data_IF_057668836073
#
_entry.id   IF_057668836073
#
_cell.length_a   1.000
_cell.length_b   1.000
_cell.length_c   1.000
_cell.angle_alpha   90.00
_cell.angle_beta   90.00
_cell.angle_gamma   90.00
#
_symmetry.space_group_name_H-M   'P 1'
#
loop_
_entity.id
_entity.type
_entity.pdbx_description
1 polymer ?
#
# COMPACT_ATOMS: atom_id res chain seq x y z
N UNK A 1 2.57 -18.02 28.44
CA UNK A 1 1.41 -17.75 27.04
C UNK A 1 2.64 -17.58 25.69
N UNK A 2 2.25 -18.05 24.60
CA UNK A 2 2.83 -17.56 23.57
C UNK A 2 2.53 -16.26 22.80
N UNK A 3 3.21 -15.40 22.64
CA UNK A 3 2.97 -13.95 22.37
C UNK A 3 3.25 -13.54 20.67
N UNK A 4 2.64 -14.93 20.40
CA UNK A 4 2.98 -14.52 18.68
C UNK A 4 1.68 -15.64 17.92
N UNK A 5 0.85 -15.89 18.33
CA UNK A 5 -0.10 -16.77 18.02
C UNK A 5 -1.22 -15.32 17.50
N UNK A 6 -1.01 -14.65 16.49
CA UNK A 6 -1.27 -13.49 15.57
C UNK A 6 -3.46 -13.81 15.31
N UNK A 7 -3.71 -14.62 16.46
CA UNK A 7 -5.21 -14.80 16.67
C UNK A 7 -5.37 -14.23 17.79
N UNK A 8 -4.85 -13.34 18.18
CA UNK A 8 -5.17 -12.65 19.34
C UNK A 8 -6.43 -11.29 19.01
N UNK A 9 -6.32 -10.24 19.96
CA UNK A 9 -6.55 -9.40 20.31
C UNK A 9 -6.65 -8.12 18.74
N UNK A 10 -5.48 -8.13 18.23
CA UNK A 10 -5.32 -7.20 17.40
C UNK A 10 -5.62 -7.66 15.89
N UNK A 11 -6.16 -8.86 15.57
CA UNK A 11 -6.30 -9.49 14.53
C UNK A 11 -6.96 -9.19 13.24
N UNK A 12 -8.22 -8.15 14.24
CA UNK A 12 -9.22 -7.58 13.77
C UNK A 12 -8.77 -6.26 12.78
N UNK A 13 -8.46 -5.84 13.33
CA UNK A 13 -7.64 -4.35 13.49
C UNK A 13 -7.00 -4.47 12.50
N UNK A 14 -6.28 -5.09 12.80
CA UNK A 14 -4.34 -5.23 11.55
C UNK A 14 -4.91 -5.79 10.16
N UNK A 15 -5.96 -6.65 10.10
CA UNK A 15 -6.81 -6.72 9.25
C UNK A 15 -7.13 -5.72 8.21
N UNK A 16 -7.95 -5.23 8.86
CA UNK A 16 -8.64 -3.86 8.62
C UNK A 16 -7.69 -2.75 7.90
N UNK A 17 -6.55 -2.57 8.38
CA UNK A 17 -5.67 -1.70 8.38
C UNK A 17 -5.04 -1.76 7.05
N UNK A 18 -4.49 -3.42 6.75
CA UNK A 18 -3.56 -3.62 5.75
C UNK A 18 -4.23 -3.73 3.92
N UNK A 19 -5.60 -4.07 4.76
CA UNK A 19 -6.77 -3.75 3.58
C UNK A 19 -7.46 -2.59 3.20
N UNK A 20 -7.11 -1.31 3.70
CA UNK A 20 -7.59 -0.30 3.43
C UNK A 20 -8.34 0.42 4.08
N UNK A 21 -9.15 -0.53 4.88
CA UNK A 21 -10.87 -0.42 5.99
C UNK A 21 -10.39 0.93 7.05
N UNK A 22 -9.50 2.13 6.92
CA UNK A 22 -9.24 3.19 7.47
C UNK A 22 -10.49 3.57 8.18
N UNK A 23 -11.62 3.99 8.20
CA UNK A 23 -12.81 4.07 8.56
C UNK A 23 -12.60 3.50 9.58
N UNK A 24 -13.11 1.90 9.58
CA UNK A 24 -13.33 1.03 10.78
C UNK A 24 -12.28 1.00 12.00
N UNK A 25 -11.04 0.87 11.25
CA UNK A 25 -10.10 1.18 12.02
C UNK A 25 -9.65 1.91 12.90
N UNK A 26 -9.95 3.71 12.61
CA UNK A 26 -9.95 4.89 13.78
C UNK A 26 -11.63 4.85 14.51
N UNK A 27 -12.77 3.98 14.28
CA UNK A 27 -13.55 3.97 15.21
C UNK A 27 -13.26 2.90 16.33
N UNK A 28 -12.43 2.11 16.23
CA UNK A 28 -12.35 1.22 17.38
C UNK A 28 -12.41 2.22 18.96
N UNK A 29 -12.60 1.32 20.06
CA UNK A 29 -12.60 2.01 21.47
C UNK A 29 -11.48 1.19 22.26
N UNK A 30 -10.74 2.29 22.31
CA UNK A 30 -9.33 1.82 22.83
C UNK A 30 -9.12 1.08 23.82
N UNK A 31 -10.41 1.89 25.13
CA UNK A 31 -10.26 0.84 26.02
C UNK A 31 -11.05 -1.13 25.96
N UNK A 32 -11.72 -1.13 24.46
CA UNK A 32 -11.95 -2.36 24.54
C UNK A 32 -10.36 -3.47 23.80
N UNK A 33 -9.39 -2.72 24.35
CA UNK A 33 -8.68 -3.70 23.94
C UNK A 33 -7.04 -3.48 25.36
N UNK A 34 -6.58 -4.89 25.51
CA UNK A 34 -5.49 -4.73 26.61
C UNK A 34 -4.55 -3.94 26.87
N UNK A 35 -4.25 -3.55 27.81
CA UNK A 35 -3.02 -2.27 27.99
C UNK A 35 -1.95 -2.40 27.23
N UNK A 36 -1.45 -3.25 27.32
CA UNK A 36 -0.01 -4.32 26.18
C UNK A 36 -0.34 -3.41 24.82
N UNK A 37 -1.72 -3.69 24.19
CA UNK A 37 -1.85 -3.70 22.72
C UNK A 37 -2.64 -1.89 22.58
N UNK A 38 -3.20 -1.31 23.61
CA UNK A 38 -3.93 -0.13 23.50
C UNK A 38 -2.19 0.81 22.60
N UNK A 39 -1.75 0.73 22.92
CA UNK A 39 -0.45 1.75 22.16
C UNK A 39 -0.46 1.23 20.38
N UNK A 40 -0.26 0.01 20.33
CA UNK A 40 -0.60 -0.46 18.89
C UNK A 40 -1.90 -0.15 17.97
N UNK A 41 -3.24 0.10 18.72
CA UNK A 41 -4.56 0.07 18.64
C UNK A 41 -4.20 1.60 17.94
N UNK A 42 -3.79 2.34 18.99
CA UNK A 42 -3.94 3.93 18.85
C UNK A 42 -2.61 4.59 17.33
N UNK A 43 -1.43 3.51 17.34
CA UNK A 43 -0.68 3.36 16.00
C UNK A 43 -1.62 3.62 15.14
N UNK A 44 -2.51 2.30 14.92
CA UNK A 44 -3.40 2.10 13.07
C UNK A 44 -4.57 3.04 13.29
N UNK A 45 -4.82 3.77 14.54
CA UNK A 45 -6.36 4.55 14.56
C UNK A 45 -5.23 5.83 13.72
N UNK A 46 -4.20 6.19 14.38
CA UNK A 46 -3.44 7.65 14.21
C UNK A 46 -3.61 7.31 12.33
N UNK A 47 -2.26 6.18 12.20
CA UNK A 47 -2.41 5.98 10.30
C UNK A 47 -3.32 5.86 9.48
N UNK A 48 -4.16 5.34 10.18
CA UNK A 48 -5.99 5.41 9.33
C UNK A 48 -6.45 6.75 9.29
N UNK A 49 -6.28 7.73 10.45
CA UNK A 49 -6.90 9.00 10.42
C UNK A 49 -6.09 10.08 9.24
N UNK A 50 -4.42 9.94 9.17
CA UNK A 50 -3.60 10.35 8.16
C UNK A 50 -3.91 9.61 6.92
N UNK A 51 -4.37 8.70 6.67
CA UNK A 51 -4.27 8.07 5.34
C UNK A 51 -5.73 8.28 4.51
N UNK A 52 -6.75 9.13 5.22
CA UNK A 52 -8.02 9.38 5.29
C UNK A 52 -7.95 11.08 4.83
N UNK A 53 -7.06 11.80 4.84
CA UNK A 53 -6.73 13.19 4.68
C UNK A 53 -6.95 13.54 5.79
N UNK A 54 -7.30 12.75 6.86
CA UNK A 54 -7.91 13.76 7.98
C UNK A 54 -6.64 14.10 9.21
N UNK A 55 -6.49 15.55 10.40
CA UNK A 55 -5.50 15.17 11.06
C UNK A 55 -5.61 14.80 12.46
N UNK A 56 -4.55 13.91 12.35
CA UNK A 56 -4.72 13.33 13.99
C UNK A 56 -4.00 14.40 15.21
N UNK A 57 -3.83 15.35 14.64
CA UNK A 57 -2.84 16.07 16.16
C UNK A 57 -3.81 15.92 17.32
N UNK A 58 -5.03 15.69 17.41
CA UNK A 58 -5.54 15.84 18.51
C UNK A 58 -5.39 14.78 19.09
N UNK A 59 -5.59 13.47 18.27
CA UNK A 59 -5.40 11.64 18.62
C UNK A 59 -4.51 11.96 18.96
N UNK A 60 -3.16 12.03 18.62
CA UNK A 60 -1.38 12.32 18.74
C UNK A 60 -1.50 12.94 20.67
N UNK A 61 -2.07 14.01 20.80
CA UNK A 61 -1.77 15.10 21.99
C UNK A 61 -2.31 13.76 23.16
N UNK A 62 -3.48 13.46 22.44
CA UNK A 62 -4.12 12.25 23.69
C UNK A 62 -3.65 11.35 23.79
N UNK A 63 -3.13 10.78 22.78
CA UNK A 63 -2.15 10.05 22.89
C UNK A 63 -0.94 10.08 23.95
N UNK A 64 -0.35 10.92 23.21
CA UNK A 64 0.98 11.20 24.44
C UNK A 64 1.12 11.60 26.22
N UNK A 65 -0.85 11.68 26.17
CA UNK A 65 -1.35 12.26 27.33
C UNK A 65 -1.13 10.73 28.41
N UNK A 66 -1.84 9.90 27.26
CA UNK A 66 -1.70 8.47 27.93
C UNK A 66 -1.35 7.48 28.42
N UNK A 67 0.16 7.74 27.24
CA UNK A 67 1.45 6.87 27.17
C UNK A 67 2.51 7.69 26.99
N UNK A 68 2.92 8.55 28.62
CA UNK A 68 3.76 9.80 28.47
C UNK A 68 5.29 9.43 28.72
N UNK A 69 5.80 7.50 28.59
CA UNK A 69 6.76 7.12 28.42
C UNK A 69 7.08 6.81 26.81
N UNK A 70 6.27 7.08 25.76
CA UNK A 70 6.73 6.66 23.89
C UNK A 70 6.94 8.15 23.94
N UNK A 71 7.62 9.14 24.27
CA UNK A 71 7.99 10.49 23.32
C UNK A 71 8.51 10.30 21.60
N UNK A 72 9.41 9.56 21.28
CA UNK A 72 9.59 9.40 20.17
C UNK A 72 8.91 8.58 18.99
N UNK A 73 7.88 8.20 19.82
CA UNK A 73 7.00 7.06 18.73
C UNK A 73 5.94 8.12 18.73
N UNK A 74 5.44 9.35 19.61
CA UNK A 74 4.90 10.27 19.09
C UNK A 74 5.22 11.65 18.19
N UNK A 75 6.44 11.68 18.52
CA UNK A 75 7.45 12.83 17.90
C UNK A 75 7.21 12.30 16.45
N UNK A 76 7.91 10.98 16.10
CA UNK A 76 7.23 9.81 14.70
C UNK A 76 5.89 10.80 14.13
N UNK A 77 4.76 9.99 15.01
CA UNK A 77 3.50 10.47 14.20
C UNK A 77 2.89 11.95 13.38
N UNK A 78 3.48 12.68 14.84
CA UNK A 78 3.39 13.87 14.76
C UNK A 78 4.13 14.46 13.47
N UNK A 79 5.60 14.19 13.02
CA UNK A 79 6.27 14.14 11.95
C UNK A 79 5.36 14.00 10.59
N UNK A 80 4.98 12.62 10.44
CA UNK A 80 4.12 12.02 9.51
C UNK A 80 3.06 12.49 9.21
N UNK A 81 2.08 13.12 10.41
CA UNK A 81 1.07 13.90 10.50
C UNK A 81 1.06 15.52 9.83
N UNK A 82 2.24 15.86 10.04
CA UNK A 82 2.50 17.18 9.14
C UNK A 82 3.02 17.01 8.06
N UNK A 83 3.83 16.04 8.01
CA UNK A 83 4.10 15.43 5.91
C UNK A 83 3.01 15.09 5.61
N UNK A 84 1.76 14.99 6.31
CA UNK A 84 0.35 14.91 4.76
C UNK A 84 -0.20 16.27 4.99
N UNK A 85 0.20 17.25 5.95
CA UNK A 85 -0.72 18.80 5.69
C UNK A 85 0.25 19.34 5.35
N UNK A 86 1.66 19.46 5.74
CA UNK A 86 2.64 20.92 5.02
C UNK A 86 3.57 20.44 4.14
N UNK A 87 3.71 19.05 3.80
CA UNK A 87 4.99 18.77 3.13
C UNK A 87 6.14 18.59 3.84
N UNK A 88 7.23 18.77 3.04
CA UNK A 88 8.67 18.66 3.69
C UNK A 88 8.96 19.74 4.52
N UNK A 89 8.58 20.83 4.37
CA UNK A 89 8.77 21.97 5.00
C UNK A 89 9.17 22.53 6.49
N UNK A 90 8.38 21.34 6.71
CA UNK A 90 8.36 21.37 8.72
C UNK A 90 9.20 20.23 9.01
N UNK A 91 9.23 19.04 7.93
CA UNK A 91 9.46 17.70 8.63
C UNK A 91 11.10 17.30 8.55
N UNK A 92 11.69 17.73 9.59
CA UNK A 92 13.16 17.25 9.89
C UNK A 92 13.34 15.96 10.22
N UNK A 93 12.25 15.21 11.35
CA UNK A 93 12.48 14.22 11.81
C UNK A 93 13.30 13.24 11.44
N UNK A 94 12.79 13.06 9.89
CA UNK A 94 13.13 11.48 9.07
C UNK A 94 14.75 12.08 8.44
N UNK A 95 14.77 13.15 8.31
CA UNK A 95 16.38 12.79 7.71
C UNK A 95 17.73 12.88 9.26
N UNK A 96 17.22 12.70 10.40
CA UNK A 96 17.93 12.37 11.28
C UNK A 96 18.29 11.09 11.79
N UNK A 97 17.14 10.46 11.05
CA UNK A 97 16.70 8.97 10.98
C UNK A 97 18.14 8.47 10.16
N UNK A 98 19.41 7.41 10.81
CA UNK A 98 20.24 7.19 10.62
C UNK A 98 20.28 5.03 10.19
N UNK A 99 19.15 5.17 11.87
CA UNK A 99 19.34 3.35 11.92
C UNK A 99 17.72 3.66 12.71
N UNK A 100 16.97 2.91 12.36
CA UNK A 100 15.20 3.09 12.80
C UNK A 100 15.37 1.73 14.33
N UNK A 101 14.99 2.72 15.65
CA UNK A 101 15.14 1.91 16.80
C UNK A 101 13.83 1.13 16.69
N UNK A 102 12.83 0.93 16.11
CA UNK A 102 11.47 0.31 16.33
C UNK A 102 10.98 0.22 14.92
N UNK A 103 9.93 -0.63 15.01
CA UNK A 103 9.05 -0.63 13.90
C UNK A 103 8.67 -0.01 12.67
N UNK A 104 7.77 0.72 13.56
CA UNK A 104 7.34 2.35 12.98
C UNK A 104 7.73 3.27 12.66
N UNK A 105 9.48 3.31 12.97
CA UNK A 105 10.05 4.20 12.78
C UNK A 105 11.24 4.22 11.60
N UNK A 106 11.50 2.56 11.40
CA UNK A 106 11.56 2.28 9.89
C UNK A 106 10.65 2.22 9.12
N UNK A 107 9.65 1.73 8.93
CA UNK A 107 8.60 2.04 8.15
C UNK A 107 8.10 3.64 7.42
N UNK A 108 7.78 4.49 8.20
CA UNK A 108 7.52 5.85 7.91
C UNK A 108 8.36 6.42 7.16
N UNK A 109 9.85 5.88 8.48
CA UNK A 109 11.23 7.24 7.43
C UNK A 109 11.74 5.72 6.02
N UNK A 110 11.34 5.20 6.11
CA UNK A 110 11.33 4.37 4.68
C UNK A 110 10.27 4.98 3.21
N UNK A 111 8.91 5.30 4.27
CA UNK A 111 7.61 6.17 3.43
C UNK A 111 8.90 7.11 2.84
N UNK A 112 8.87 8.19 3.58
CA UNK A 112 9.40 9.46 3.82
C UNK A 112 10.64 9.41 2.68
N UNK A 113 11.39 8.45 2.65
CA UNK A 113 12.58 8.66 1.88
C UNK A 113 11.89 8.22 0.14
N UNK A 114 11.30 7.47 -0.19
CA UNK A 114 10.88 7.10 -1.14
C UNK A 114 9.83 8.33 -1.79
N UNK A 115 8.82 8.79 -0.97
CA UNK A 115 8.19 9.66 -1.28
C UNK A 115 8.45 10.98 -1.93
N UNK A 116 9.20 11.62 -0.71
CA UNK A 116 9.45 13.25 -0.72
C UNK A 116 11.16 12.81 -1.47
N UNK A 117 11.89 12.42 -0.97
CA UNK A 117 13.40 12.27 -1.82
C UNK A 117 13.69 11.30 -2.73
N UNK A 118 12.84 10.46 -3.07
CA UNK A 118 12.88 9.84 -4.14
C UNK A 118 14.24 8.91 -3.72
N UNK A 119 14.42 8.46 -2.36
CA UNK A 119 15.82 7.73 -2.48
C UNK A 119 15.50 6.61 -2.26
N UNK A 120 15.60 5.89 -3.21
CA UNK A 120 15.22 4.28 -3.04
C UNK A 120 16.53 3.71 -2.04
N UNK A 121 17.27 3.93 -2.36
CA UNK A 121 18.28 3.46 -1.42
C UNK A 121 18.47 3.04 -0.23
N UNK A 122 18.26 4.64 -0.04
CA UNK A 122 18.86 4.76 1.59
C UNK A 122 17.36 3.96 2.35
N UNK A 123 16.02 4.06 1.78
CA UNK A 123 14.86 3.28 1.96
C UNK A 123 15.25 1.93 2.49
N UNK A 124 15.65 1.17 1.57
CA UNK A 124 16.22 -0.02 1.41
C UNK A 124 16.87 -0.78 2.06
N UNK A 125 18.09 0.55 2.49
CA UNK A 125 19.18 0.29 3.53
C UNK A 125 18.61 0.37 4.96
N UNK A 126 17.62 1.35 5.00
CA UNK A 126 16.50 1.33 7.14
C UNK A 126 15.89 0.43 7.30
N UNK A 127 15.60 -0.17 5.89
CA UNK A 127 14.54 -1.55 6.18
C UNK A 127 15.40 -3.01 6.25
N UNK A 128 16.44 -2.90 5.66
CA UNK A 128 17.26 -4.17 5.96
C UNK A 128 18.14 -4.13 6.82
N UNK A 129 18.26 -2.60 7.64
CA UNK A 129 19.04 -2.88 8.78
C UNK A 129 18.22 -3.34 10.05
N UNK A 130 16.98 -2.62 9.86
CA UNK A 130 15.86 -2.83 10.75
C UNK A 130 15.36 -4.59 10.67
N UNK A 131 15.35 -4.94 9.54
CA UNK A 131 14.98 -6.25 9.58
C UNK A 131 16.20 -7.51 10.00
N UNK A 132 17.49 -6.77 9.82
CA UNK A 132 18.75 -7.96 10.59
C UNK A 132 18.80 -7.96 11.47
N UNK A 133 17.89 -7.17 12.52
CA UNK A 133 17.56 -7.52 14.07
C UNK A 133 17.17 -8.68 13.77
N UNK A 134 16.66 -9.54 13.06
CA UNK A 134 15.91 -10.75 13.43
C UNK A 134 14.49 -10.54 14.39
N UNK A 135 13.60 -9.19 14.33
CA UNK A 135 12.29 -8.96 15.31
C UNK A 135 11.13 -10.28 14.00
N UNK A 136 10.62 -10.25 14.50
CA UNK A 136 9.10 -11.30 13.72
C UNK A 136 8.22 -9.77 13.49
N UNK A 137 8.60 -8.73 13.38
CA UNK A 137 7.88 -7.67 12.49
C UNK A 137 7.75 -7.50 11.36
N UNK A 138 6.12 -7.66 10.42
CA UNK A 138 6.76 -7.94 9.20
C UNK A 138 6.32 -6.64 8.34
N UNK A 139 5.97 -5.77 8.79
CA UNK A 139 5.62 -4.36 7.74
C UNK A 139 6.82 -4.16 7.12
N UNK A 140 8.17 -4.03 8.12
CA UNK A 140 9.63 -3.47 7.19
C UNK A 140 9.57 -4.76 6.46
N UNK A 141 8.98 -5.62 6.38
CA UNK A 141 8.93 -6.57 4.96
C UNK A 141 8.11 -6.38 4.06
N UNK A 142 7.18 -6.25 4.17
CA UNK A 142 5.73 -5.95 3.10
C UNK A 142 6.44 -4.48 2.98
N UNK A 143 7.25 -3.52 3.22
CA UNK A 143 7.18 -2.17 2.58
C UNK A 143 8.65 -2.61 1.71
N UNK A 144 9.74 -3.59 1.83
CA UNK A 144 10.97 -3.50 1.52
C UNK A 144 10.37 -4.71 -0.25
N UNK A 145 9.67 -5.75 0.41
CA UNK A 145 8.98 -6.36 -0.82
C UNK A 145 8.54 -5.13 -2.00
N UNK A 146 7.39 -4.37 -1.01
CA UNK A 146 7.01 -3.26 -2.05
C UNK A 146 8.17 -2.80 -3.24
N UNK A 147 8.74 -1.87 -2.49
CA UNK A 147 10.32 -1.43 -3.23
C UNK A 147 10.69 -1.92 -3.90
N UNK A 148 11.05 -3.44 -3.87
CA UNK A 148 11.53 -4.68 -5.07
C UNK A 148 10.38 -4.60 -6.09
N UNK A 149 9.67 -4.67 -6.29
CA UNK A 149 8.27 -4.61 -6.88
C UNK A 149 8.50 -3.69 -7.77
N UNK A 150 8.29 -2.53 -7.28
CA UNK A 150 8.33 -1.45 -7.84
C UNK A 150 9.43 -1.04 -8.79
N UNK A 151 10.54 -1.25 -8.36
CA UNK A 151 12.01 -1.28 -9.04
C UNK A 151 12.00 -2.32 -10.02
N UNK A 152 10.76 -3.66 -9.58
CA UNK A 152 10.97 -4.57 -11.27
C UNK A 152 11.94 -5.45 -10.93
N UNK A 153 13.01 -5.57 -9.76
CA UNK A 153 13.22 -6.62 -8.85
C UNK A 153 12.93 -7.70 -8.03
N UNK A 154 11.88 -9.13 -8.91
CA UNK A 154 11.23 -10.01 -8.32
C UNK A 154 11.91 -10.69 -7.56
N UNK A 155 13.10 -10.69 -7.93
CA UNK A 155 14.13 -11.69 -7.04
C UNK A 155 14.76 -11.29 -5.74
N UNK A 156 14.98 -9.68 -5.35
CA UNK A 156 15.11 -9.15 -4.31
C UNK A 156 13.77 -9.48 -3.75
N UNK A 157 12.55 -9.05 -4.60
CA UNK A 157 11.32 -9.06 -3.59
C UNK A 157 10.68 -10.67 -3.13
N UNK A 158 11.45 -11.80 -3.74
CA UNK A 158 11.47 -13.29 -3.09
C UNK A 158 12.19 -13.45 -2.45
N UNK A 159 13.47 -13.03 -2.61
CA UNK A 159 14.73 -13.26 -1.46
C UNK A 159 14.23 -13.05 0.05
N UNK A 160 13.74 -11.48 0.34
CA UNK A 160 13.22 -10.45 0.97
C UNK A 160 11.41 -11.69 1.78
N UNK A 161 10.86 -12.02 0.84
CA UNK A 161 9.45 -13.01 1.31
C UNK A 161 9.98 -14.19 1.86
N UNK A 162 11.11 -15.08 1.13
CA UNK A 162 11.44 -16.47 2.10
C UNK A 162 12.33 -16.23 2.83
N UNK A 163 12.87 -14.93 3.30
CA UNK A 163 12.93 -14.49 4.48
C UNK A 163 11.91 -14.84 5.67
N UNK A 164 11.35 -13.69 5.19
CA UNK A 164 9.88 -13.82 6.27
C UNK A 164 9.05 -15.68 6.44
N UNK A 165 8.79 -16.20 5.31
CA UNK A 165 8.81 -17.48 5.60
C UNK A 165 8.98 -18.03 6.45
N UNK A 166 10.39 -17.76 6.98
CA UNK A 166 11.35 -18.48 7.95
C UNK A 166 10.20 -18.57 9.48
N UNK A 167 9.79 -17.56 9.51
CA UNK A 167 8.85 -17.44 10.74
C UNK A 167 7.86 -18.16 10.68
N UNK A 168 7.03 -18.86 10.01
CA UNK A 168 6.02 -19.70 10.05
C UNK A 168 4.72 -19.04 10.18
N UNK A 169 4.44 -18.11 9.58
CA UNK A 169 2.83 -17.30 10.39
C UNK A 169 2.30 -16.87 9.05
N UNK A 170 1.68 -18.03 8.04
CA UNK A 170 1.26 -17.90 6.86
C UNK A 170 -0.45 -17.00 7.77
N UNK A 171 -1.38 -17.35 8.60
CA UNK A 171 -2.43 -16.67 9.03
C UNK A 171 -2.36 -15.15 9.10
N UNK A 172 -1.07 -14.77 8.68
CA UNK A 172 -1.05 -13.14 9.18
C UNK A 172 -0.90 -12.36 7.69
N UNK A 173 -2.21 -11.10 7.78
CA UNK A 173 -2.71 -10.36 6.91
C UNK A 173 -1.46 -9.88 5.66
N UNK A 174 -0.47 -9.65 6.52
CA UNK A 174 0.78 -8.71 5.62
C UNK A 174 1.83 -10.37 4.70
N UNK A 175 1.74 -11.26 5.73
CA UNK A 175 2.39 -12.48 4.89
C UNK A 175 1.32 -12.73 3.47
N UNK A 176 -0.07 -13.01 3.27
CA UNK A 176 -1.22 -12.93 2.81
C UNK A 176 -0.99 -11.98 1.86
N UNK A 177 -0.84 -10.76 1.81
CA UNK A 177 -0.69 -9.17 1.00
C UNK A 177 0.04 -9.33 0.48
N UNK A 178 1.97 -10.03 1.03
CA UNK A 178 2.71 -10.05 0.33
C UNK A 178 2.82 -11.25 -0.52
N UNK A 179 2.55 -12.14 -0.30
CA UNK A 179 1.92 -13.71 -0.94
C UNK A 179 1.40 -13.12 -2.36
N UNK A 180 0.21 -12.25 -2.57
CA UNK A 180 -0.66 -12.21 -3.18
C UNK A 180 -0.12 -11.13 -4.26
N UNK A 181 1.03 -10.21 -4.03
CA UNK A 181 1.36 -9.50 -4.90
C UNK A 181 2.28 -10.10 -5.76
N UNK A 182 3.11 -10.94 -4.82
CA UNK A 182 4.25 -11.93 -5.67
C UNK A 182 3.90 -12.75 -6.55
N UNK A 183 2.90 -13.43 -5.99
CA UNK A 183 1.83 -14.11 -6.98
C UNK A 183 0.81 -13.71 -8.43
N UNK A 184 0.31 -12.83 -8.38
CA UNK A 184 0.38 -11.61 -9.41
C UNK A 184 0.92 -11.34 -10.24
N UNK A 185 2.07 -11.33 -9.81
CA UNK A 185 3.62 -10.41 -10.86
C UNK A 185 4.71 -11.45 -11.14
N UNK A 186 4.49 -12.79 -10.89
CA UNK A 186 4.81 -13.98 -11.23
C UNK A 186 4.10 -14.75 -12.43
N UNK A 187 2.97 -13.93 -12.50
CA UNK A 187 2.59 -15.11 -13.51
C UNK A 187 1.80 -15.62 -13.48
N UNK A 188 1.26 -16.70 -14.58
CA UNK A 188 1.24 -18.29 -14.40
C UNK A 188 -1.00 -17.76 -13.79
N UNK A 189 -1.85 -18.89 -14.41
CA UNK A 189 -2.84 -18.95 -13.67
C UNK A 189 -3.26 -19.71 -12.30
N UNK A 190 -2.28 -20.24 -12.06
CA UNK A 190 -2.76 -20.51 -10.34
C UNK A 190 -2.38 -19.23 -9.59
N UNK A 191 -1.06 -18.94 -10.01
CA UNK A 191 -0.74 -17.96 -8.72
C UNK A 191 -1.78 -16.56 -9.13
N UNK A 192 -2.17 -16.34 -10.33
CA UNK A 192 -3.27 -15.33 -10.49
C UNK A 192 -4.68 -15.17 -9.46
N UNK A 193 -4.96 -16.65 -9.91
CA UNK A 193 -6.16 -16.67 -8.97
C UNK A 193 -6.19 -17.39 -7.86
N UNK A 194 -5.25 -17.45 -7.50
CA UNK A 194 -4.60 -17.84 -6.06
C UNK A 194 -4.77 -16.25 -5.31
N UNK A 195 -3.96 -15.19 -5.93
CA UNK A 195 -3.94 -13.55 -5.40
C UNK A 195 -5.35 -13.34 -5.55
N UNK A 196 -6.25 -13.92 -6.59
CA UNK A 196 -7.91 -13.40 -7.14
C UNK A 196 -8.78 -13.73 -5.98
N UNK A 197 -8.79 -15.03 -5.11
CA UNK A 197 -9.21 -15.46 -4.69
C UNK A 197 -9.07 -14.72 -3.24
N UNK A 198 -7.92 -14.70 -2.71
CA UNK A 198 -7.42 -13.90 -1.92
C UNK A 198 -8.42 -12.24 -1.61
N UNK A 199 -8.24 -11.60 -2.40
CA UNK A 199 -9.04 -10.29 -2.72
C UNK A 199 -10.49 -10.44 -2.84
N UNK A 200 -10.94 -11.90 -3.61
CA UNK A 200 -12.25 -12.07 -3.39
C UNK A 200 -12.73 -12.30 -2.28
N UNK A 201 -12.42 -13.04 -0.99
CA UNK A 201 -12.76 -13.21 -0.14
C UNK A 201 -12.66 -11.93 1.06
N UNK A 202 -11.82 -11.10 0.69
CA UNK A 202 -11.82 -9.13 1.41
C UNK A 202 -12.79 -8.85 0.98
N UNK A 203 -13.48 -8.86 -0.39
CA UNK A 203 -14.88 -8.00 -0.79
C UNK A 203 -15.78 -9.03 0.05
N UNK A 204 -15.96 -10.11 0.10
CA UNK A 204 -16.95 -10.95 1.02
C UNK A 204 -17.42 -9.94 2.48
N UNK A 205 -16.15 -8.78 2.78
CA UNK A 205 -16.36 -8.43 4.21
C UNK A 205 -17.39 -7.72 3.88
N UNK A 206 -17.91 -6.69 5.01
CA UNK A 206 -19.33 -5.40 5.02
C UNK A 206 -18.22 -4.20 4.57
N UNK A 207 -18.54 -3.22 4.37
CA UNK A 207 -18.00 -2.16 3.35
C UNK A 207 -18.93 -1.00 3.69
N UNK A 208 -20.04 -1.50 4.47
CA UNK A 208 -20.90 0.11 5.00
C UNK A 208 -20.07 0.80 5.14
N UNK A 209 -20.98 1.91 4.11
CA UNK A 209 -20.46 3.33 4.38
C UNK A 209 -19.09 3.69 3.88
N UNK A 210 -18.21 2.64 3.35
CA UNK A 210 -16.61 2.86 3.22
C UNK A 210 -16.47 2.48 1.52
N UNK A 211 -17.07 3.15 0.88
CA UNK A 211 -16.90 2.97 -0.87
C UNK A 211 -15.00 3.01 -1.00
N UNK A 212 -14.81 4.05 -0.93
CA UNK A 212 -13.42 4.38 -1.59
C UNK A 212 -12.62 3.17 -0.94
N UNK A 213 -13.08 2.09 0.28
CA UNK A 213 -11.74 0.94 0.67
C UNK A 213 -12.71 -0.52 -0.59
N UNK A 214 -13.77 -0.76 -0.70
CA UNK A 214 -13.93 -0.90 -1.71
C UNK A 214 -13.84 -1.15 -2.44
N UNK A 215 -13.99 0.12 -3.53
CA UNK A 215 -13.17 0.42 -4.53
C UNK A 215 -11.54 0.12 -4.81
N UNK A 216 -11.01 0.07 -3.86
CA UNK A 216 -9.62 -0.45 -4.09
C UNK A 216 -9.06 -2.50 -4.12
N UNK A 217 -10.25 -2.88 -3.26
CA UNK A 217 -9.97 -3.86 -3.78
C UNK A 217 -11.03 -4.56 -5.16
N UNK A 218 -12.15 -3.34 -5.55
CA UNK A 218 -12.73 -4.14 -6.87
C UNK A 218 -11.65 -3.83 -7.88
N UNK A 219 -10.62 -2.55 -7.47
CA UNK A 219 -9.52 -2.04 -8.75
C UNK A 219 -8.44 -3.24 -9.17
N UNK A 220 -7.96 -4.12 -7.41
CA UNK A 220 -7.18 -5.22 -7.65
C UNK A 220 -7.69 -6.49 -8.31
N UNK A 221 -8.94 -6.74 -8.07
CA UNK A 221 -9.66 -7.85 -8.80
C UNK A 221 -9.81 -7.24 -10.37
N UNK A 222 -10.07 -6.46 -10.74
CA UNK A 222 -10.38 -5.59 -12.36
C UNK A 222 -9.02 -6.05 -12.63
N UNK A 223 -7.85 -5.92 -12.13
CA UNK A 223 -6.86 -6.10 -12.46
C UNK A 223 -5.83 -7.94 -12.74
N UNK A 224 -6.40 -8.19 -11.74
CA UNK A 224 -6.00 -10.01 -11.49
C UNK A 224 -6.95 -10.47 -13.01
N UNK A 225 -8.75 -10.22 -13.25
CA UNK A 225 -9.22 -10.68 -14.12
C UNK A 225 -9.00 -10.35 -15.17
N UNK A 226 -8.45 -9.09 -15.70
CA UNK A 226 -7.20 -8.52 -17.11
C UNK A 226 -6.35 -9.61 -17.25
N UNK A 227 -5.64 -9.80 -16.05
CA UNK A 227 -4.45 -10.74 -16.49
C UNK A 227 -5.07 -12.07 -16.84
N UNK A 228 -6.10 -12.54 -16.07
CA UNK A 228 -6.87 -14.05 -16.32
C UNK A 228 -7.26 -13.98 -18.11
N UNK A 229 -7.65 -12.97 -18.58
CA UNK A 229 -8.09 -12.49 -19.77
C UNK A 229 -9.45 -12.89 -19.89
N UNK A 230 -10.07 -13.03 -18.58
CA UNK A 230 -11.84 -12.97 -18.37
C UNK A 230 -12.62 -11.47 -19.03
N UNK A 231 -12.66 -11.21 -20.01
CA UNK A 231 -13.04 -9.97 -20.17
C UNK A 231 -14.59 -9.55 -20.03
N UNK A 232 -15.31 -10.11 -20.00
CA UNK A 232 -16.90 -10.04 -19.74
C UNK A 232 -16.51 -9.86 -18.13
N UNK A 233 -16.30 -10.91 -17.06
CA UNK A 233 -16.13 -10.38 -16.15
C UNK A 233 -15.27 -9.03 -15.54
N UNK A 234 -14.23 -8.92 -16.34
CA UNK A 234 -13.73 -7.16 -16.29
C UNK A 234 -15.02 -6.34 -16.58
N UNK A 235 -15.66 -6.22 -17.04
CA UNK A 235 -16.70 -5.76 -17.92
C UNK A 235 -17.75 -5.40 -16.41
N UNK A 236 -18.04 -6.47 -15.42
CA UNK A 236 -19.10 -6.78 -14.83
C UNK A 236 -18.16 -5.61 -13.95
N UNK A 237 -17.00 -5.86 -12.93
CA UNK A 237 -15.99 -5.51 -11.77
C UNK A 237 -16.11 -3.62 -12.24
N UNK A 238 -15.84 -3.41 -13.79
CA UNK A 238 -15.81 -1.98 -13.68
C UNK A 238 -17.08 -1.22 -13.87
N UNK A 239 -18.38 -2.10 -13.95
CA UNK A 239 -19.87 -1.45 -13.38
C UNK A 239 -20.11 -1.23 -12.23
N UNK A 240 -19.33 -2.31 -11.56
CA UNK A 240 -19.68 -2.18 -10.03
C UNK A 240 -19.00 -1.00 -9.47
N UNK A 241 -17.58 -1.14 -10.04
CA UNK A 241 -16.86 0.19 -9.41
C UNK A 241 -17.63 1.36 -9.80
N UNK A 242 -17.89 2.00 -10.97
CA UNK A 242 -18.53 2.67 -11.66
C UNK A 242 -20.49 2.90 -10.38
N UNK A 243 -21.05 2.06 -10.21
CA UNK A 243 -21.81 2.01 -9.60
C UNK A 243 -21.92 2.68 -8.00
N UNK A 244 -20.43 2.55 -7.41
CA UNK A 244 -20.34 3.16 -5.81
C UNK A 244 -19.61 4.56 -6.25
N UNK A 245 -19.23 5.54 -7.23
CA UNK A 245 -18.93 6.23 -7.26
C UNK A 245 -17.67 7.15 -6.44
N UNK A 246 -16.95 6.60 -6.36
CA UNK A 246 -15.69 6.74 -6.03
C UNK A 246 -14.59 7.58 -6.18
N UNK A 247 -13.68 7.58 -5.46
CA UNK A 247 -13.01 8.90 -5.71
C UNK A 247 -11.48 8.31 -6.83
N UNK A 248 -11.55 8.74 -7.94
CA UNK A 248 -10.92 8.09 -9.09
C UNK A 248 -9.47 8.44 -8.65
N UNK A 249 -8.83 7.59 -8.85
CA UNK A 249 -7.13 7.71 -8.77
C UNK A 249 -6.50 7.15 -10.29
N UNK A 250 -5.05 7.52 -10.18
CA UNK A 250 -4.12 7.88 -11.04
C UNK A 250 -4.02 6.28 -11.68
N UNK A 251 -3.76 5.34 -10.67
CA UNK A 251 -3.96 3.84 -11.36
C UNK A 251 -4.94 2.96 -11.56
N UNK A 252 -6.33 3.77 -11.15
CA UNK A 252 -7.74 2.93 -11.98
C UNK A 252 -7.67 3.20 -13.34
N UNK A 253 -7.21 4.60 -13.41
CA UNK A 253 -7.10 4.97 -15.01
C UNK A 253 -6.27 4.63 -15.72
N UNK A 254 -5.33 4.06 -15.42
CA UNK A 254 -4.24 3.34 -15.99
C UNK A 254 -5.03 1.75 -16.39
N UNK A 255 -5.36 1.31 -15.55
CA UNK A 255 -6.11 0.04 -15.60
C UNK A 255 -6.73 0.20 -16.91
N UNK A 256 -7.78 1.53 -16.74
CA UNK A 256 -8.91 1.41 -17.89
C UNK A 256 -8.19 1.55 -19.05
N UNK A 257 -7.27 2.30 -19.46
CA UNK A 257 -6.43 2.22 -20.24
C UNK A 257 -5.88 1.17 -21.20
N UNK A 258 -5.13 0.06 -20.09
CA UNK A 258 -5.01 -1.27 -20.33
C UNK A 258 -6.56 -2.36 -20.93
N UNK A 259 -7.29 -2.24 -20.33
CA UNK A 259 -8.52 -2.78 -20.44
C UNK A 259 -9.30 -1.94 -21.99
N UNK A 260 -9.29 -0.64 -22.61
CA UNK A 260 -9.49 -0.21 -23.31
C UNK A 260 -8.77 -0.42 -24.76
N UNK A 261 -7.69 -0.61 -24.67
CA UNK A 261 -6.73 -1.43 -25.53
C UNK A 261 -7.13 -3.18 -25.84
N UNK A 262 -7.12 -3.64 -24.79
CA UNK A 262 -7.85 -5.15 -25.05
C UNK A 262 -9.29 -5.59 -25.30
N UNK A 263 -10.07 -4.46 -25.17
CA UNK A 263 -11.57 -4.93 -25.07
C UNK A 263 -11.94 -3.72 -26.27
N UNK A 264 -11.79 -2.76 -26.45
CA UNK A 264 -12.03 -1.49 -27.20
C UNK A 264 -11.22 -1.00 -28.39
N UNK A 265 -9.50 -1.56 -28.51
CA UNK A 265 -8.98 -1.22 -29.62
C UNK A 265 -8.36 -0.21 -29.27
N UNK A 266 -8.35 -0.18 -28.30
CA UNK A 266 -7.66 1.66 -27.68
C UNK A 266 -8.16 2.81 -28.04
N UNK A 267 -9.89 2.89 -28.60
CA UNK A 267 -10.58 4.12 -29.09
C UNK A 267 -11.07 5.10 -27.65
N UNK A 268 -10.87 4.60 -26.73
CA UNK A 268 -11.22 5.78 -25.56
C UNK A 268 -9.41 6.29 -24.96
N UNK A 269 -8.97 5.45 -25.37
CA UNK A 269 -7.28 5.61 -24.76
C UNK A 269 -7.01 7.24 -24.80
N UNK A 270 -7.24 8.11 -25.58
CA UNK A 270 -6.88 9.68 -26.05
C UNK A 270 -7.50 10.33 -25.03
N UNK A 271 -9.02 10.15 -24.42
CA UNK A 271 -9.60 10.39 -23.43
C UNK A 271 -9.06 9.78 -22.28
N UNK A 272 -8.63 8.67 -22.28
CA UNK A 272 -8.48 8.36 -20.92
C UNK A 272 -6.88 9.15 -20.64
N UNK A 273 -5.91 9.03 -21.14
CA UNK A 273 -4.92 9.73 -21.07
C UNK A 273 -4.79 11.31 -20.81
N UNK A 274 -5.67 12.03 -21.07
CA UNK A 274 -6.21 13.18 -20.51
C UNK A 274 -6.59 13.13 -19.13
N UNK A 275 -7.50 12.26 -18.79
CA UNK A 275 -7.89 12.26 -17.58
C UNK A 275 -6.87 11.78 -16.42
N UNK A 276 -5.77 10.80 -17.11
CA UNK A 276 -4.73 10.65 -15.94
C UNK A 276 -4.03 12.06 -16.06
N UNK A 277 -3.66 12.37 -17.22
CA UNK A 277 -2.92 13.87 -16.67
C UNK A 277 -3.75 14.63 -15.78
N UNK A 278 -5.05 14.81 -16.06
CA UNK A 278 -5.45 15.93 -14.72
C UNK A 278 -5.96 15.18 -13.26
N UNK A 279 -5.68 13.67 -13.07
CA UNK A 279 -6.15 13.12 -11.73
C UNK A 279 -4.71 12.99 -11.28
N UNK A 280 -3.39 12.51 -12.16
CA UNK A 280 -2.48 12.34 -11.62
C UNK A 280 -1.05 12.55 -12.56
N UNK A 281 -0.62 13.76 -12.67
CA UNK A 281 0.20 14.07 -13.94
C UNK A 281 1.68 13.45 -14.16
N UNK A 282 2.08 13.49 -12.91
CA UNK A 282 3.23 12.62 -12.47
C UNK A 282 3.10 10.80 -12.36
N UNK A 283 2.41 10.54 -13.21
CA UNK A 283 1.40 8.80 -13.10
C UNK A 283 2.71 8.22 -13.72
N UNK A 284 3.51 6.91 -13.48
CA UNK A 284 4.40 6.52 -14.06
C UNK A 284 4.13 5.84 -15.64
N UNK A 285 2.66 5.28 -15.71
CA UNK A 285 2.07 5.41 -17.44
C UNK A 285 2.68 6.51 -18.18
N UNK A 286 2.55 7.98 -17.74
CA UNK A 286 2.62 8.87 -18.60
C UNK A 286 4.13 8.94 -18.63
N UNK A 287 5.17 8.61 -18.08
CA UNK A 287 6.53 8.75 -17.85
C UNK A 287 7.05 7.93 -19.44
N UNK A 288 6.31 6.52 -18.43
CA UNK A 288 6.81 5.50 -19.46
C UNK A 288 6.27 5.46 -20.81
N UNK A 289 4.62 6.29 -21.08
CA UNK A 289 4.71 6.18 -22.58
C UNK A 289 5.88 7.57 -23.68
N UNK A 290 5.86 8.76 -22.88
CA UNK A 290 6.51 9.38 -23.35
C UNK A 290 7.85 9.24 -23.64
N UNK A 291 8.46 8.25 -22.40
CA UNK A 291 10.07 7.65 -23.13
C UNK A 291 9.82 6.77 -24.43
N UNK A 292 8.94 5.93 -23.84
CA UNK A 292 8.92 5.12 -25.38
C UNK A 292 8.37 5.59 -26.63
N UNK A 293 7.65 6.52 -26.96
CA UNK A 293 7.14 7.42 -27.89
C UNK A 293 8.91 8.29 -28.37
N UNK A 294 9.56 8.65 -27.26
CA UNK A 294 10.61 9.31 -27.92
C UNK A 294 11.90 8.32 -28.28
N UNK A 295 11.80 7.05 -27.78
CA UNK A 295 12.70 5.92 -28.34
C UNK A 295 11.84 5.72 -29.54
N UNK A 296 10.74 5.66 -29.81
CA UNK A 296 10.31 5.23 -31.41
C UNK A 296 10.50 6.39 -32.23
N UNK A 297 10.39 7.53 -31.92
CA UNK A 297 10.94 9.22 -32.90
C UNK A 297 12.65 8.59 -33.18
N UNK A 298 13.00 8.58 -32.15
CA UNK A 298 14.55 8.38 -31.92
C UNK A 298 15.23 7.13 -33.49
N UNK A 299 14.40 6.04 -33.78
CA UNK A 299 14.91 4.87 -34.36
C UNK A 299 14.25 5.38 -35.42
N UNK A 300 13.22 5.82 -35.59
CA UNK A 300 12.10 5.95 -37.16
C UNK A 300 13.14 7.49 -37.82
N UNK A 301 13.89 8.47 -37.02
CA UNK A 301 14.94 9.33 -37.54
C UNK A 301 15.76 8.55 -38.20
N UNK A 302 16.58 7.43 -37.89
CA UNK A 302 17.54 6.53 -37.63
C UNK A 302 17.60 5.67 -38.64
N UNK A 303 16.35 5.16 -39.56
CA UNK A 303 15.87 4.46 -40.20
C UNK A 303 15.40 5.51 -41.96
N UNK A 304 14.71 6.49 -41.34
CA UNK A 304 14.55 7.57 -42.52
C UNK A 304 15.41 7.97 -43.39
#
# INVERSE_FOLDING_TARGET
MDAFTDSGELYSIRNEFYTNQHNRVKNYLLDSFSAENQLKVLEFQIRSTIALGEDASQLISSGKSRFPDNDGFFQLLEAYNDLSSFGTDSSTYFDDVKEASFELEAVLTALYLVKYEKDFEQATKILNGYIAKGTPEFEPYLLLVQLHLVQIDLVAANKTFNELKKFNMSDDIVYSVIESWINALRGESENINNSFYFYDELLSTDFEDDNQSKFRILNVLFVLTLQLQHYPEATELLSQIESIHPEVTGDFVANQIAYDYLVNFGSNVPDLLTKLRQVQEGHRRLTDLEEKSKLFDDIAVKYA
#
